data_IF_254866462322
#
_entry.id   IF_254866462322
#
_cell.length_a   1.000
_cell.length_b   1.000
_cell.length_c   1.000
_cell.angle_alpha   90.00
_cell.angle_beta   90.00
_cell.angle_gamma   90.00
#
_symmetry.space_group_name_H-M   'P 1'
#
loop_
_entity.id
_entity.type
_entity.pdbx_description
1 polymer ?
#
# COMPACT_ATOMS: atom_id res chain seq x y z
N UNK A 1 -18.41 16.53 -58.35
CA UNK A 1 -18.66 16.22 -57.26
C UNK A 1 -18.49 15.05 -56.26
N UNK A 2 -17.55 14.73 -55.90
CA UNK A 2 -16.70 14.81 -56.23
C UNK A 2 -15.50 13.62 -55.11
N UNK A 3 -15.37 12.19 -55.98
CA UNK A 3 -15.35 11.11 -55.33
C UNK A 3 -13.61 11.00 -55.30
N UNK A 4 -13.11 12.01 -55.57
CA UNK A 4 -11.71 12.39 -55.37
C UNK A 4 -11.18 13.09 -54.20
N UNK A 5 -11.91 13.95 -53.81
CA UNK A 5 -12.20 14.75 -52.45
C UNK A 5 -12.74 13.69 -51.08
N UNK A 6 -13.75 12.46 -51.66
CA UNK A 6 -13.78 11.55 -50.29
C UNK A 6 -12.55 10.70 -50.28
N UNK A 7 -11.64 10.74 -51.27
CA UNK A 7 -10.78 9.97 -51.27
C UNK A 7 -9.52 10.48 -50.53
N UNK A 8 -9.24 11.28 -50.68
CA UNK A 8 -8.02 12.62 -50.09
C UNK A 8 -8.78 12.98 -48.81
N UNK A 9 -9.97 13.25 -48.47
CA UNK A 9 -9.84 13.18 -46.68
C UNK A 9 -9.88 12.45 -45.93
N UNK A 10 -9.92 10.93 -47.00
CA UNK A 10 -9.91 9.47 -45.62
C UNK A 10 -8.30 9.41 -45.85
N UNK A 11 -7.73 9.66 -46.95
CA UNK A 11 -6.31 9.32 -46.74
C UNK A 11 -5.09 11.03 -45.64
N UNK A 12 -5.87 11.70 -45.93
CA UNK A 12 -5.56 12.90 -44.93
C UNK A 12 -6.16 12.45 -43.28
N UNK A 13 -7.32 11.73 -42.88
CA UNK A 13 -7.61 11.79 -41.72
C UNK A 13 -6.69 10.09 -41.23
N UNK A 14 -6.40 9.02 -42.05
CA UNK A 14 -5.13 8.09 -42.19
C UNK A 14 -4.16 8.85 -41.74
N UNK A 15 -3.61 9.75 -42.09
CA UNK A 15 -1.99 10.43 -42.55
C UNK A 15 -2.02 10.96 -40.66
N UNK A 16 -3.00 11.64 -40.86
CA UNK A 16 -3.50 12.16 -39.15
C UNK A 16 -3.70 11.36 -37.82
N UNK A 17 -3.95 10.30 -38.26
CA UNK A 17 -4.23 9.14 -37.36
C UNK A 17 -2.95 8.84 -36.78
N UNK A 18 -1.65 8.22 -37.81
CA UNK A 18 -0.55 8.01 -38.17
C UNK A 18 0.56 8.06 -37.18
N UNK A 19 0.17 9.81 -37.83
CA UNK A 19 1.07 10.95 -37.19
C UNK A 19 0.50 10.86 -35.27
N UNK A 20 -1.03 10.78 -35.01
CA UNK A 20 -1.26 10.79 -33.73
C UNK A 20 -0.66 9.40 -32.94
N UNK A 21 -0.59 8.17 -33.70
CA UNK A 21 0.33 7.00 -33.39
C UNK A 21 1.53 6.74 -33.29
N UNK A 22 2.50 7.97 -33.86
CA UNK A 22 3.97 8.32 -33.19
C UNK A 22 3.44 8.55 -31.66
N UNK A 23 3.52 7.79 -30.46
CA UNK A 23 3.62 7.49 -29.23
C UNK A 23 4.54 8.06 -29.11
N UNK A 24 4.87 9.55 -28.40
CA UNK A 24 5.74 10.17 -28.05
C UNK A 24 6.00 9.41 -26.51
N UNK A 25 7.16 8.62 -26.18
CA UNK A 25 7.19 8.34 -24.93
C UNK A 25 7.05 9.68 -24.01
N UNK A 26 6.24 9.73 -22.99
CA UNK A 26 5.91 10.65 -21.95
C UNK A 26 7.17 11.25 -20.96
N UNK A 27 7.71 12.08 -21.73
CA UNK A 27 8.79 13.14 -21.52
C UNK A 27 8.47 15.01 -21.56
N UNK A 28 7.38 14.72 -20.40
CA UNK A 28 6.58 15.83 -20.21
C UNK A 28 7.57 17.36 -20.25
N UNK A 29 8.80 17.53 -20.37
CA UNK A 29 9.56 18.56 -20.38
C UNK A 29 10.26 18.94 -21.38
N UNK A 30 11.00 19.59 -21.71
CA UNK A 30 12.25 20.60 -22.65
C UNK A 30 12.95 20.49 -21.95
N UNK A 31 14.35 19.19 -22.58
CA UNK A 31 15.61 18.71 -21.65
C UNK A 31 16.63 20.12 -21.56
N UNK A 32 16.93 20.26 -20.22
CA UNK A 32 17.86 21.18 -19.87
C UNK A 32 18.73 20.62 -19.41
N UNK A 33 19.72 20.06 -20.83
CA UNK A 33 21.51 19.53 -20.60
C UNK A 33 22.34 20.61 -20.69
N UNK A 34 23.36 20.57 -19.83
CA UNK A 34 24.76 21.20 -19.79
C UNK A 34 25.25 21.40 -21.06
N UNK A 35 25.56 22.71 -21.18
CA UNK A 35 26.10 23.34 -22.49
C UNK A 35 27.67 21.82 -22.96
N UNK A 36 27.96 21.47 -22.18
CA UNK A 36 29.53 20.50 -22.09
C UNK A 36 29.05 19.16 -21.63
N UNK A 37 29.49 18.40 -22.79
CA UNK A 37 29.31 16.52 -21.85
C UNK A 37 30.17 16.46 -20.97
N UNK A 38 29.46 15.94 -20.08
CA UNK A 38 30.28 15.73 -19.17
C UNK A 38 31.42 14.85 -19.47
N UNK A 39 32.32 15.17 -18.67
CA UNK A 39 33.68 13.79 -18.77
C UNK A 39 33.62 13.10 -18.01
N UNK A 40 33.32 11.51 -17.94
CA UNK A 40 33.23 10.68 -16.77
C UNK A 40 34.49 10.03 -16.32
N UNK A 41 34.12 9.27 -15.47
CA UNK A 41 35.58 9.05 -14.87
C UNK A 41 36.59 7.97 -15.53
N UNK A 42 37.40 7.32 -15.28
CA UNK A 42 37.89 6.33 -15.87
C UNK A 42 37.38 5.15 -15.98
N UNK A 43 36.86 4.23 -16.85
CA UNK A 43 36.07 2.72 -17.04
C UNK A 43 34.62 3.23 -16.70
N UNK A 44 34.58 4.24 -16.70
CA UNK A 44 32.79 5.36 -16.73
C UNK A 44 32.00 5.34 -18.30
N UNK A 45 30.90 4.40 -19.08
CA UNK A 45 30.65 4.69 -19.85
C UNK A 45 29.77 6.24 -20.38
N UNK A 46 29.29 7.09 -21.27
CA UNK A 46 28.49 7.86 -21.15
C UNK A 46 27.09 7.37 -22.28
N UNK A 47 26.53 7.59 -21.31
CA UNK A 47 25.03 6.52 -21.77
C UNK A 47 24.40 7.95 -22.28
N UNK A 48 23.21 7.63 -22.82
CA UNK A 48 21.79 8.34 -23.01
C UNK A 48 20.83 8.80 -21.91
N UNK A 49 20.80 9.91 -21.15
CA UNK A 49 19.59 9.86 -19.75
C UNK A 49 18.28 8.82 -20.21
N UNK A 50 17.17 8.63 -20.10
CA UNK A 50 16.01 7.18 -20.17
C UNK A 50 15.31 8.28 -21.11
N UNK A 51 15.17 9.48 -21.02
CA UNK A 51 14.05 9.96 -22.28
C UNK A 51 15.22 10.37 -23.49
N UNK A 52 16.51 9.54 -23.65
CA UNK A 52 17.63 9.82 -24.73
C UNK A 52 17.87 11.28 -24.90
N UNK A 53 17.83 12.06 -24.49
CA UNK A 53 17.91 13.62 -24.38
C UNK A 53 19.67 14.24 -24.11
N UNK A 54 19.53 14.08 -22.77
CA UNK A 54 21.10 14.43 -22.58
C UNK A 54 22.20 13.14 -22.28
N UNK A 55 23.41 13.35 -22.22
CA UNK A 55 24.57 12.82 -22.15
C UNK A 55 24.61 12.36 -20.53
N UNK A 56 24.90 11.42 -19.77
CA UNK A 56 24.98 11.16 -18.85
C UNK A 56 25.97 9.95 -18.46
N UNK A 57 27.01 10.02 -17.45
CA UNK A 57 27.81 9.05 -16.78
C UNK A 57 26.77 7.99 -15.99
N UNK A 58 27.32 6.81 -16.96
CA UNK A 58 26.85 5.40 -16.50
C UNK A 58 26.50 5.32 -14.74
N UNK A 59 25.55 5.02 -14.34
CA UNK A 59 25.29 4.60 -12.75
C UNK A 59 26.47 3.32 -11.94
N UNK A 60 27.21 2.91 -11.92
CA UNK A 60 27.49 1.34 -11.06
C UNK A 60 26.93 0.95 -10.35
N UNK A 61 27.40 0.00 -10.10
CA UNK A 61 27.10 -1.07 -8.72
C UNK A 61 26.72 -0.13 -7.24
N UNK A 62 25.44 -0.33 -6.91
CA UNK A 62 25.45 0.51 -5.60
C UNK A 62 24.95 2.05 -5.69
N UNK A 63 25.03 2.05 -6.74
CA UNK A 63 24.96 3.60 -7.20
C UNK A 63 23.29 3.93 -7.05
N UNK A 64 23.19 4.81 -6.46
CA UNK A 64 21.61 5.52 -6.79
C UNK A 64 20.96 6.14 -8.42
N UNK A 65 20.14 4.98 -9.29
CA UNK A 65 19.39 5.23 -10.59
C UNK A 65 18.60 5.72 -10.50
N UNK A 66 17.83 6.40 -11.70
CA UNK A 66 16.13 7.01 -11.67
C UNK A 66 16.65 7.11 -13.22
N UNK A 67 15.51 7.13 -13.61
CA UNK A 67 15.10 7.40 -15.26
C UNK A 67 16.23 8.30 -15.60
N UNK A 68 16.53 9.38 -15.21
CA UNK A 68 17.52 10.28 -15.64
C UNK A 68 18.90 10.24 -15.22
N UNK A 69 18.85 8.86 -14.74
CA UNK A 69 20.75 8.43 -14.50
C UNK A 69 20.36 6.80 -13.99
N UNK A 70 20.74 6.77 -15.23
CA UNK A 70 20.69 4.84 -15.73
C UNK A 70 22.03 4.35 -15.52
N UNK A 71 21.81 2.83 -15.38
CA UNK A 71 22.85 2.23 -14.36
C UNK A 71 23.86 1.84 -16.13
N UNK A 72 25.09 1.39 -16.00
CA UNK A 72 25.88 0.67 -16.77
C UNK A 72 25.48 -0.63 -17.40
N UNK A 73 25.24 -0.75 -18.86
CA UNK A 73 23.94 -1.70 -19.26
C UNK A 73 25.57 -2.59 -19.75
N UNK A 74 26.63 -2.32 -20.13
CA UNK A 74 28.01 -2.73 -20.42
C UNK A 74 28.57 -3.81 -19.18
N UNK A 75 27.95 -3.25 -18.37
CA UNK A 75 28.64 -4.11 -16.80
C UNK A 75 27.40 -5.19 -16.67
N UNK A 76 26.25 -5.26 -17.27
CA UNK A 76 24.93 -5.80 -16.84
C UNK A 76 24.20 -5.80 -15.72
N UNK A 77 24.21 -3.70 -16.05
CA UNK A 77 23.80 -3.27 -14.18
C UNK A 77 22.22 -2.87 -15.11
N UNK A 78 21.23 -3.25 -13.83
CA UNK A 78 19.99 -2.43 -14.06
C UNK A 78 19.34 -2.42 -12.50
N UNK A 79 18.78 -1.15 -13.11
CA UNK A 79 18.33 -0.16 -11.98
C UNK A 79 17.01 -0.92 -11.17
N UNK A 80 17.23 -1.52 -10.09
CA UNK A 80 15.93 -1.89 -9.44
C UNK A 80 15.64 -1.04 -8.33
N UNK A 81 14.01 -0.98 -8.45
CA UNK A 81 13.27 0.00 -7.56
C UNK A 81 12.55 -1.17 -6.53
N UNK A 82 12.75 -2.43 -6.50
CA UNK A 82 12.02 -2.75 -5.66
C UNK A 82 12.06 -2.55 -3.92
N UNK A 83 13.36 -2.23 -3.52
CA UNK A 83 13.60 -1.49 -2.16
C UNK A 83 13.30 0.04 -2.03
N UNK A 84 12.49 0.53 -3.32
CA UNK A 84 12.51 2.41 -3.43
C UNK A 84 10.98 2.28 -2.85
N UNK A 85 10.60 3.90 -1.89
CA UNK A 85 9.24 3.92 -2.09
C UNK A 85 9.11 5.18 -3.56
N UNK A 86 7.68 5.20 -4.14
CA UNK A 86 7.62 5.59 -5.21
C UNK A 86 7.71 7.00 -5.42
N UNK A 87 8.84 7.56 -6.09
CA UNK A 87 9.54 8.63 -6.89
C UNK A 87 10.98 8.63 -5.55
N UNK A 88 11.44 7.56 -5.24
CA UNK A 88 12.67 7.55 -4.44
C UNK A 88 13.90 6.99 -5.92
N UNK A 89 15.04 7.19 -5.50
CA UNK A 89 16.34 6.24 -6.43
C UNK A 89 15.96 4.95 -6.25
N UNK A 90 16.56 4.32 -7.21
CA UNK A 90 16.69 2.88 -7.19
C UNK A 90 18.32 2.55 -7.26
N UNK A 91 18.24 1.54 -7.00
CA UNK A 91 20.24 1.45 -6.71
C UNK A 91 20.02 0.27 -8.28
N UNK A 92 21.63 0.17 -8.83
CA UNK A 92 21.90 -0.39 -9.89
C UNK A 92 22.32 -1.30 -9.18
N UNK A 93 21.66 -2.51 -9.65
CA UNK A 93 22.46 -4.07 -9.49
C UNK A 93 22.36 -5.15 -10.43
N UNK A 94 23.68 -6.38 -10.17
CA UNK A 94 23.85 -7.26 -11.16
C UNK A 94 22.55 -7.73 -12.01
N UNK A 95 22.58 -8.27 -13.40
CA UNK A 95 21.63 -9.13 -13.31
C UNK A 95 21.25 -10.17 -13.51
N UNK A 96 22.36 -10.72 -12.28
CA UNK A 96 22.44 -12.27 -11.67
C UNK A 96 21.48 -11.82 -10.56
N UNK A 97 21.78 -10.73 -9.78
CA UNK A 97 21.10 -10.78 -8.51
C UNK A 97 19.53 -10.34 -8.21
N UNK A 98 19.08 -10.17 -10.13
CA UNK A 98 17.80 -9.77 -10.55
C UNK A 98 17.13 -11.07 -11.09
N UNK A 99 18.07 -12.36 -11.02
CA UNK A 99 17.24 -13.79 -11.32
C UNK A 99 16.38 -14.22 -10.05
N UNK A 100 15.19 -14.18 -10.87
CA UNK A 100 14.00 -15.12 -10.17
C UNK A 100 14.70 -16.23 -10.04
N UNK A 101 15.22 -17.32 -9.51
CA UNK A 101 15.63 -18.39 -10.24
C UNK A 101 14.49 -19.22 -10.15
N UNK A 102 13.73 -19.59 -10.86
CA UNK A 102 12.30 -20.53 -11.12
C UNK A 102 12.77 -21.90 -10.95
N UNK A 103 12.25 -22.26 -9.80
CA UNK A 103 12.00 -23.55 -8.95
C UNK A 103 11.76 -25.01 -9.64
N UNK A 104 11.18 -24.55 -11.18
CA UNK A 104 11.01 -25.54 -11.77
C UNK A 104 11.76 -26.60 -12.72
N UNK A 105 12.89 -26.20 -12.97
CA UNK A 105 13.76 -26.60 -13.67
C UNK A 105 15.00 -27.92 -12.95
N UNK A 106 14.66 -28.24 -11.25
CA UNK A 106 15.50 -29.03 -10.66
C UNK A 106 15.27 -30.07 -10.50
N UNK A 107 14.03 -30.83 -11.40
CA UNK A 107 13.75 -32.02 -11.14
C UNK A 107 14.18 -32.49 -12.74
N UNK A 108 14.87 -32.92 -12.90
CA UNK A 108 14.87 -33.72 -14.14
C UNK A 108 16.00 -34.92 -13.02
N UNK A 109 14.91 -35.97 -12.91
CA UNK A 109 15.84 -37.28 -12.67
C UNK A 109 17.11 -37.78 -13.61
N UNK A 110 18.30 -38.59 -13.49
CA UNK A 110 19.40 -38.68 -13.97
C UNK A 110 20.66 -38.44 -13.88
N UNK A 111 20.93 -37.44 -13.24
CA UNK A 111 22.46 -37.04 -12.73
C UNK A 111 22.95 -37.89 -11.52
N UNK A 112 23.58 -38.54 -10.69
CA UNK A 112 24.21 -39.70 -9.68
C UNK A 112 24.95 -38.88 -8.96
N UNK A 113 24.04 -38.35 -7.59
CA UNK A 113 25.35 -37.58 -7.14
C UNK A 113 26.00 -38.34 -6.08
N UNK A 114 27.23 -37.63 -6.07
CA UNK A 114 28.25 -38.31 -5.32
C UNK A 114 27.68 -38.21 -3.69
N UNK A 115 27.50 -38.85 -3.08
CA UNK A 115 27.13 -39.29 -1.36
C UNK A 115 27.82 -38.56 -0.76
N UNK A 116 27.00 -37.19 -0.12
CA UNK A 116 27.37 -36.21 0.56
C UNK A 116 27.19 -36.95 2.39
N UNK A 117 27.63 -36.82 2.92
CA UNK A 117 27.53 -37.28 4.74
C UNK A 117 26.57 -37.02 4.98
N UNK A 118 25.68 -37.80 5.55
CA UNK A 118 24.11 -37.88 6.38
C UNK A 118 24.33 -37.05 8.01
N UNK A 119 24.44 -35.86 7.59
CA UNK A 119 23.96 -34.51 8.70
C UNK A 119 23.52 -33.45 7.81
N UNK A 120 22.18 -33.48 7.79
CA UNK A 120 21.22 -32.53 7.63
C UNK A 120 20.68 -32.26 8.62
N UNK A 121 20.68 -31.28 9.50
CA UNK A 121 20.02 -30.58 10.60
C UNK A 121 18.96 -29.49 9.78
N UNK A 122 18.25 -29.59 9.23
CA UNK A 122 16.69 -29.21 8.19
C UNK A 122 15.98 -28.67 9.14
N UNK A 123 16.58 -27.87 10.47
CA UNK A 123 15.30 -26.90 10.82
C UNK A 123 16.10 -25.38 11.40
N UNK A 124 17.32 -25.05 10.49
CA UNK A 124 17.85 -23.85 11.08
C UNK A 124 18.59 -22.86 9.63
N UNK A 125 17.57 -22.27 9.02
CA UNK A 125 17.90 -21.38 8.20
C UNK A 125 16.96 -20.67 7.54
N UNK A 126 15.87 -20.78 9.31
CA UNK A 126 15.54 -19.57 9.48
C UNK A 126 16.49 -18.64 10.05
N UNK A 127 17.48 -17.70 9.10
CA UNK A 127 18.14 -16.72 9.60
C UNK A 127 17.70 -16.30 10.94
N UNK A 128 17.80 -16.34 12.41
CA UNK A 128 17.07 -15.07 13.27
C UNK A 128 17.05 -13.86 12.94
N UNK A 129 16.12 -13.33 12.27
CA UNK A 129 16.59 -12.14 12.04
C UNK A 129 17.43 -11.26 12.99
N UNK A 130 17.90 -10.48 12.59
CA UNK A 130 18.97 -9.52 13.20
C UNK A 130 18.20 -8.92 14.03
N UNK A 131 18.46 -9.06 15.72
CA UNK A 131 17.29 -8.22 16.53
C UNK A 131 17.12 -7.22 16.41
N UNK A 132 15.40 -7.02 16.38
CA UNK A 132 15.46 -5.83 14.95
C UNK A 132 14.22 -5.39 16.17
N UNK A 133 14.55 -4.40 16.37
CA UNK A 133 14.10 -3.28 17.30
C UNK A 133 12.62 -2.99 17.06
N UNK A 134 11.86 -4.41 17.27
CA UNK A 134 10.34 -3.66 16.84
C UNK A 134 9.94 -2.70 17.68
N UNK A 135 9.53 -1.44 16.40
CA UNK A 135 8.98 0.05 16.52
C UNK A 135 7.54 0.31 16.05
N UNK A 136 7.19 0.38 16.68
CA UNK A 136 5.42 0.65 16.16
C UNK A 136 4.95 1.91 16.50
N UNK A 137 4.35 2.49 16.26
CA UNK A 137 3.77 3.69 16.48
C UNK A 137 2.24 3.31 16.85
N UNK A 138 1.49 4.25 17.67
CA UNK A 138 0.22 3.79 17.73
C UNK A 138 -0.55 3.66 16.72
N UNK A 139 -1.97 3.05 16.61
CA UNK A 139 -2.94 3.63 15.39
C UNK A 139 -3.54 4.81 15.38
N UNK A 140 -3.97 5.27 14.40
CA UNK A 140 -4.36 6.16 13.85
C UNK A 140 -5.51 6.38 14.33
N UNK A 141 -6.55 7.31 14.38
CA UNK A 141 -7.83 7.90 14.59
C UNK A 141 -8.69 7.17 13.42
N UNK A 142 -9.86 6.38 13.50
CA UNK A 142 -10.71 5.93 12.51
C UNK A 142 -10.77 7.15 11.71
N UNK A 143 -10.47 6.90 9.80
CA UNK A 143 -11.06 8.07 9.25
C UNK A 143 -12.53 8.28 8.85
N UNK A 144 -13.55 7.59 9.57
CA UNK A 144 -14.96 7.59 10.26
C UNK A 144 -15.06 7.76 11.00
N UNK A 145 -16.10 8.59 11.71
CA UNK A 145 -16.98 8.48 13.17
C UNK A 145 -18.07 7.43 13.01
N UNK A 146 -18.25 7.18 11.92
CA UNK A 146 -19.31 5.60 11.79
C UNK A 146 -19.58 5.33 10.79
N UNK A 147 -19.78 3.75 10.30
CA UNK A 147 -19.43 3.19 8.92
C UNK A 147 -17.97 2.47 9.35
N UNK A 148 -17.91 2.16 7.96
CA UNK A 148 -16.66 1.31 7.67
C UNK A 148 -16.00 2.33 7.68
N UNK A 149 -14.72 2.92 8.05
CA UNK A 149 -13.29 3.75 7.75
C UNK A 149 -11.92 2.80 7.73
N UNK A 150 -11.17 3.39 7.61
CA UNK A 150 -9.55 2.88 8.11
C UNK A 150 -8.89 3.61 8.69
N UNK A 151 -7.97 3.02 9.74
CA UNK A 151 -6.87 3.86 10.88
C UNK A 151 -5.26 3.42 9.72
N UNK A 152 -4.46 3.98 9.88
CA UNK A 152 -3.09 3.39 10.14
C UNK A 152 -2.28 3.76 10.74
N UNK A 153 -1.08 2.64 10.81
CA UNK A 153 0.10 3.32 11.60
C UNK A 153 1.21 2.91 10.83
N UNK A 154 2.93 3.62 11.25
CA UNK A 154 4.22 3.02 10.80
C UNK A 154 4.44 1.79 11.84
N UNK A 155 4.59 0.89 11.26
CA UNK A 155 5.38 -0.18 11.77
C UNK A 155 6.45 -0.66 11.20
N UNK A 156 7.70 -1.41 11.91
CA UNK A 156 8.35 -2.23 10.89
C UNK A 156 8.39 -4.08 11.85
N UNK A 157 6.87 -3.81 11.89
CA UNK A 157 6.96 -5.63 12.31
C UNK A 157 6.78 -6.36 11.10
N UNK A 158 7.87 -6.42 10.11
CA UNK A 158 7.63 -7.12 9.06
C UNK A 158 8.97 -8.40 8.57
N UNK A 159 8.97 -9.16 8.13
CA UNK A 159 9.96 -10.13 7.77
C UNK A 159 11.54 -9.72 7.13
N UNK A 160 10.81 -8.13 6.92
CA UNK A 160 11.92 -6.99 6.16
C UNK A 160 12.77 -6.05 7.32
N UNK A 161 12.17 -6.15 8.39
CA UNK A 161 12.17 -5.13 9.45
C UNK A 161 12.59 -3.41 8.61
N UNK A 162 11.61 -3.29 8.00
CA UNK A 162 11.56 -2.28 7.63
C UNK A 162 10.19 -1.22 8.10
N UNK A 163 10.43 -0.03 8.34
CA UNK A 163 9.39 0.82 8.68
C UNK A 163 8.43 1.16 7.56
N UNK A 164 7.41 0.55 7.69
CA UNK A 164 6.09 0.53 6.74
C UNK A 164 5.11 1.07 6.96
N UNK A 165 3.90 2.04 6.31
CA UNK A 165 2.20 2.08 6.53
C UNK A 165 1.64 0.45 6.69
N UNK A 166 1.70 0.34 7.71
CA UNK A 166 0.05 -0.42 7.99
C UNK A 166 -1.72 0.09 7.84
N UNK A 167 -2.11 -0.60 7.11
CA UNK A 167 -3.91 -0.02 7.41
C UNK A 167 -4.40 -1.28 7.73
N UNK A 168 -5.38 -0.78 8.55
CA UNK A 168 -6.27 -1.34 9.12
C UNK A 168 -7.95 -1.07 9.04
N UNK A 169 -8.89 -2.12 8.88
CA UNK A 169 -10.59 -1.49 8.27
C UNK A 169 -10.66 -1.29 9.66
N UNK A 170 -11.72 -0.38 10.29
CA UNK A 170 -12.28 0.23 11.28
C UNK A 170 -13.58 0.42 11.46
N UNK A 171 -14.08 0.19 12.58
CA UNK A 171 -15.89 0.91 12.68
C UNK A 171 -16.00 0.92 13.84
N UNK A 172 -15.89 2.88 14.30
CA UNK A 172 -16.38 2.70 15.82
C UNK A 172 -17.83 2.47 16.38
N UNK A 173 -18.63 2.83 15.11
CA UNK A 173 -20.25 2.48 15.29
C UNK A 173 -20.92 2.77 14.53
N UNK A 174 -22.00 1.97 13.97
CA UNK A 174 -22.63 1.97 13.09
C UNK A 174 -23.70 3.16 12.46
N UNK A 175 -23.88 3.72 11.52
CA UNK A 175 -24.34 4.72 11.51
C UNK A 175 -25.93 5.20 11.17
N UNK A 176 -26.24 3.94 11.25
CA UNK A 176 -28.15 3.49 11.22
C UNK A 176 -28.33 3.63 12.22
N UNK A 177 -27.79 3.37 13.93
CA UNK A 177 -27.95 3.30 15.21
C UNK A 177 -28.48 4.32 15.35
N UNK A 178 -28.97 5.40 14.94
CA UNK A 178 -29.55 6.94 15.30
C UNK A 178 -31.37 6.93 15.24
N UNK A 179 -31.87 5.93 15.19
CA UNK A 179 -33.46 5.97 15.03
C UNK A 179 -33.77 4.46 15.70
N UNK A 180 -33.20 3.76 17.04
CA UNK A 180 -34.19 3.75 18.29
C UNK A 180 -34.04 4.31 19.57
N UNK A 181 -34.76 5.40 19.66
CA UNK A 181 -34.79 5.74 20.87
C UNK A 181 -36.39 5.56 21.59
N UNK A 182 -36.03 4.64 22.50
CA UNK A 182 -37.49 4.15 23.36
C UNK A 182 -37.32 5.47 23.79
N UNK A 183 -38.81 6.26 23.93
CA UNK A 183 -39.39 7.58 24.78
C UNK A 183 -39.56 6.98 25.74
N UNK A 184 -38.98 5.97 27.28
CA UNK A 184 -39.22 6.13 28.30
C UNK A 184 -38.40 6.86 29.24
N UNK A 185 -38.26 7.64 30.25
CA UNK A 185 -37.77 8.32 30.86
C UNK A 185 -37.78 7.14 32.54
N UNK A 186 -37.41 6.12 32.72
CA UNK A 186 -37.52 5.31 33.22
C UNK A 186 -36.15 5.88 34.86
N UNK A 187 -36.88 6.84 35.25
CA UNK A 187 -36.21 7.05 36.99
C UNK A 187 -35.58 5.92 37.65
N UNK A 188 -34.06 6.15 37.96
CA UNK A 188 -33.64 4.86 38.55
C UNK A 188 -33.02 4.07 37.91
N UNK A 189 -31.44 4.24 37.62
CA UNK A 189 -30.50 2.98 37.68
C UNK A 189 -29.30 4.05 37.73
N UNK A 190 -28.33 4.08 38.62
CA UNK A 190 -27.25 4.60 39.63
C UNK A 190 -26.56 3.85 38.89
N UNK A 191 -25.50 4.42 38.38
CA UNK A 191 -23.96 3.74 37.96
C UNK A 191 -24.05 2.64 36.90
N UNK A 192 -23.31 3.26 35.74
CA UNK A 192 -22.24 3.20 34.95
C UNK A 192 -21.95 4.13 33.71
N UNK A 193 -20.73 4.19 33.28
CA UNK A 193 -20.48 5.25 32.10
C UNK A 193 -21.15 4.31 30.66
N UNK A 194 -21.99 3.97 29.89
CA UNK A 194 -22.52 3.28 29.16
C UNK A 194 -22.05 3.88 27.84
N UNK A 195 -20.31 4.21 27.83
CA UNK A 195 -19.70 4.49 26.45
C UNK A 195 -19.38 3.42 25.47
N UNK A 196 -19.46 2.31 25.88
CA UNK A 196 -19.74 1.30 24.86
C UNK A 196 -20.20 0.31 24.67
N UNK A 197 -21.06 -0.32 24.02
CA UNK A 197 -22.13 -1.51 23.98
C UNK A 197 -21.65 -2.58 22.90
N UNK A 198 -22.20 -3.43 22.94
CA UNK A 198 -22.08 -4.96 22.07
C UNK A 198 -23.34 -4.92 20.95
N UNK A 199 -22.58 -5.57 20.07
CA UNK A 199 -24.01 -5.63 18.81
C UNK A 199 -24.81 -6.49 19.20
N UNK A 200 -26.11 -6.33 19.27
CA UNK A 200 -27.67 -7.13 19.29
C UNK A 200 -27.49 -8.81 19.00
N UNK A 201 -26.52 -9.28 18.35
CA UNK A 201 -26.05 -10.65 17.96
C UNK A 201 -24.41 -10.28 17.10
N UNK A 202 -24.41 -11.38 16.55
CA UNK A 202 -23.33 -11.77 15.29
C UNK A 202 -23.44 -10.94 14.62
N UNK A 203 -22.34 -10.38 13.39
CA UNK A 203 -22.63 -9.50 12.65
C UNK A 203 -21.83 -10.12 11.41
N UNK A 204 -22.04 -9.92 10.44
CA UNK A 204 -21.14 -9.91 9.15
C UNK A 204 -20.55 -8.79 8.94
N UNK A 205 -19.21 -9.27 8.52
CA UNK A 205 -18.79 -7.60 8.13
C UNK A 205 -18.44 -7.32 6.86
N UNK A 206 -18.78 -5.68 6.50
CA UNK A 206 -18.90 -5.89 4.72
C UNK A 206 -17.68 -4.89 4.62
N UNK A 207 -17.26 -4.99 3.50
CA UNK A 207 -16.29 -4.29 2.80
C UNK A 207 -15.51 -4.65 1.21
N UNK A 208 -16.18 -3.09 0.66
CA UNK A 208 -16.55 -3.28 -1.20
C UNK A 208 -16.94 -4.57 -1.77
N UNK A 209 -18.39 -4.82 -1.14
CA UNK A 209 -19.38 -5.77 -1.83
C UNK A 209 -18.90 -7.48 -1.17
N UNK A 210 -18.19 -7.36 -0.73
CA UNK A 210 -17.53 -8.53 0.12
C UNK A 210 -18.11 -8.89 1.67
N UNK A 211 -18.00 -10.01 2.01
CA UNK A 211 -18.85 -9.87 2.98
C UNK A 211 -18.01 -11.43 4.05
N UNK A 212 -17.92 -10.65 5.35
CA UNK A 212 -17.10 -11.66 6.60
C UNK A 212 -17.53 -13.35 6.15
N UNK A 213 -16.30 -14.18 5.84
CA UNK A 213 -16.99 -15.91 6.02
C UNK A 213 -17.78 -16.29 7.32
N UNK A 214 -17.09 -15.47 8.50
CA UNK A 214 -17.40 -15.68 10.00
C UNK A 214 -18.30 -14.51 10.38
N UNK A 215 -19.24 -14.21 11.12
CA UNK A 215 -20.03 -13.20 12.00
C UNK A 215 -19.19 -13.34 13.27
N UNK A 216 -19.25 -11.86 13.84
CA UNK A 216 -18.48 -11.29 15.06
C UNK A 216 -19.22 -10.77 15.51
N UNK A 217 -19.35 -10.90 17.05
CA UNK A 217 -19.82 -9.96 18.05
C UNK A 217 -19.15 -8.82 18.66
N UNK A 218 -19.73 -7.46 17.94
CA UNK A 218 -18.48 -6.43 17.96
C UNK A 218 -19.05 -5.47 19.08
N UNK A 219 -18.11 -4.90 19.52
CA UNK A 219 -17.82 -3.93 20.27
C UNK A 219 -18.01 -2.59 19.69
N UNK A 220 -19.42 -1.60 19.91
CA UNK A 220 -18.94 -0.50 19.18
C UNK A 220 -18.77 1.11 19.81
N UNK A 221 -17.94 1.90 20.02
CA UNK A 221 -18.36 2.85 20.76
C UNK A 221 -19.61 3.91 20.59
N UNK A 222 -20.16 4.26 22.01
CA UNK A 222 -21.64 5.08 21.86
C UNK A 222 -21.21 6.21 21.78
N UNK A 223 -22.05 7.23 22.60
CA UNK A 223 -21.93 8.23 23.59
C UNK A 223 -21.45 9.36 24.34
N UNK A 224 -20.44 9.93 24.93
CA UNK A 224 -20.76 10.28 26.63
C UNK A 224 -21.82 11.10 26.69
N UNK A 225 -22.18 11.29 27.88
CA UNK A 225 -23.03 12.19 27.99
C UNK A 225 -22.79 13.83 28.58
N UNK A 226 -21.60 13.67 28.10
CA UNK A 226 -20.94 15.37 27.83
C UNK A 226 -20.70 15.60 26.80
N UNK A 227 -20.04 16.87 26.54
CA UNK A 227 -19.04 17.75 25.50
C UNK A 227 -18.06 16.70 25.37
N UNK A 228 -17.47 15.94 25.34
CA UNK A 228 -16.47 14.45 25.54
C UNK A 228 -16.80 13.88 24.07
N UNK A 229 -16.21 13.41 23.27
CA UNK A 229 -16.10 12.51 21.98
C UNK A 229 -15.77 10.91 22.56
N UNK A 230 -16.43 10.02 22.35
CA UNK A 230 -16.01 8.84 23.25
C UNK A 230 -14.86 8.31 21.41
N UNK A 231 -14.15 7.63 22.26
CA UNK A 231 -12.79 6.86 21.17
C UNK A 231 -12.56 5.48 21.56
N UNK A 232 -12.25 4.67 20.65
CA UNK A 232 -11.38 3.45 21.27
C UNK A 232 -9.98 3.92 21.67
N UNK A 233 -10.08 2.97 22.78
CA UNK A 233 -8.83 3.23 23.72
C UNK A 233 -7.75 1.76 23.55
N UNK A 234 -8.50 -0.10 24.16
CA UNK A 234 -8.23 -0.84 24.10
C UNK A 234 -8.75 -1.29 22.81
N UNK A 235 -7.80 -1.87 21.81
CA UNK A 235 -8.09 -2.41 20.31
C UNK A 235 -7.19 -3.37 19.73
N UNK A 236 -7.79 -4.50 19.35
CA UNK A 236 -6.55 -5.57 18.77
C UNK A 236 -6.77 -5.79 17.08
N UNK A 237 -6.09 -6.09 16.51
CA UNK A 237 -6.69 -6.27 15.20
C UNK A 237 -6.48 -8.00 14.93
N UNK A 238 -7.82 -7.82 14.29
CA UNK A 238 -8.02 -9.42 13.90
C UNK A 238 -7.98 -9.96 11.85
N UNK A 239 -6.77 -10.61 11.53
CA UNK A 239 -7.49 -10.64 9.85
C UNK A 239 -8.79 -11.54 10.25
N UNK A 240 -9.43 -11.03 9.32
CA UNK A 240 -10.55 -11.01 8.86
C UNK A 240 -10.55 -11.46 7.55
N UNK A 241 -10.97 -13.27 7.00
CA UNK A 241 -11.42 -13.66 5.56
C UNK A 241 -13.16 -12.79 5.12
N UNK A 242 -13.22 -12.66 3.91
CA UNK A 242 -14.41 -12.11 3.46
C UNK A 242 -14.25 -12.67 2.02
N UNK A 243 -15.50 -13.02 1.54
CA UNK A 243 -16.02 -13.75 0.38
C UNK A 243 -16.83 -12.80 -0.04
N UNK A 244 -16.23 -12.74 -1.54
CA UNK A 244 -16.69 -11.90 -2.91
C UNK A 244 -18.11 -12.08 -3.38
N UNK A 245 -18.98 -11.27 -4.15
CA UNK A 245 -19.78 -12.62 -5.38
C UNK A 245 -18.77 -13.01 -6.38
N UNK A 246 -18.02 -12.56 -6.51
CA UNK A 246 -16.65 -13.14 -7.99
C UNK A 246 -16.49 -14.31 -7.51
N UNK A 247 -16.40 -14.72 -6.24
CA UNK A 247 -15.72 -16.33 -5.57
C UNK A 247 -14.34 -15.78 -5.62
N UNK A 248 -13.76 -14.74 -5.00
CA UNK A 248 -12.40 -14.65 -4.38
C UNK A 248 -12.32 -14.27 -3.04
N UNK A 249 -11.75 -14.89 -2.32
CA UNK A 249 -11.36 -14.88 -0.47
C UNK A 249 -10.70 -13.74 -0.58
N UNK A 250 -10.77 -12.42 0.41
CA UNK A 250 -9.79 -11.59 0.49
C UNK A 250 -9.66 -11.20 1.76
N UNK A 251 -8.35 -11.61 2.51
CA UNK A 251 -8.02 -11.40 3.93
C UNK A 251 -7.59 -9.80 4.22
N UNK A 252 -8.24 -9.21 5.31
CA UNK A 252 -8.29 -7.72 5.42
C UNK A 252 -7.96 -7.64 7.28
N UNK A 253 -6.98 -6.65 7.74
CA UNK A 253 -6.95 -6.24 9.16
C UNK A 253 -7.98 -5.66 9.26
N UNK A 254 -8.98 -6.35 10.71
CA UNK A 254 -10.15 -5.54 10.84
C UNK A 254 -9.57 -5.31 12.32
N UNK A 255 -10.14 -3.45 12.93
CA UNK A 255 -9.61 -3.73 14.39
C UNK A 255 -11.15 -4.18 15.22
N UNK A 256 -10.86 -4.72 16.27
CA UNK A 256 -11.86 -5.12 17.24
C UNK A 256 -11.52 -4.15 18.44
N UNK A 257 -12.54 -3.93 18.98
CA UNK A 257 -12.67 -2.61 20.01
C UNK A 257 -13.01 -3.71 21.61
N UNK A 258 -11.98 -3.69 22.05
CA UNK A 258 -12.32 -3.99 23.63
C UNK A 258 -13.00 -3.03 24.72
N UNK A 259 -12.36 -1.50 24.78
CA UNK A 259 -13.23 -0.25 25.35
C UNK A 259 -13.02 0.78 24.64
N UNK A 260 -13.62 1.78 24.86
CA UNK A 260 -13.90 3.13 24.55
C UNK A 260 -13.61 4.17 25.62
N UNK A 261 -13.06 5.15 25.25
CA UNK A 261 -12.95 6.15 26.29
C UNK A 261 -13.78 7.67 26.36
N UNK A 262 -14.08 8.63 26.78
CA UNK A 262 -14.41 10.23 26.88
C UNK A 262 -13.51 11.03 27.41
N UNK A 263 -12.94 11.54 26.13
CA UNK A 263 -11.84 12.65 26.50
C UNK A 263 -12.54 13.61 25.34
N UNK A 264 -11.56 14.72 25.46
CA UNK A 264 -11.53 16.57 24.92
C UNK A 264 -11.50 16.32 23.59
N UNK A 265 -10.11 15.45 23.43
CA UNK A 265 -9.44 16.10 22.17
C UNK A 265 -10.15 15.08 21.09
N UNK A 266 -11.19 15.97 20.33
CA UNK A 266 -11.74 14.74 19.11
C UNK A 266 -10.66 14.82 17.63
N UNK A 267 -11.00 13.82 17.21
CA UNK A 267 -9.67 13.32 16.21
C UNK A 267 -11.20 13.91 15.10
N UNK A 268 -12.44 14.04 15.21
CA UNK A 268 -13.49 14.28 13.98
C UNK A 268 -13.92 15.61 13.87
N UNK A 269 -13.39 16.60 14.91
CA UNK A 269 -14.04 18.07 14.98
C UNK A 269 -13.72 18.69 13.58
N UNK A 270 -14.26 19.43 13.72
CA UNK A 270 -14.50 20.49 11.99
C UNK A 270 -12.68 21.26 11.89
N UNK A 271 -12.19 21.16 13.11
CA UNK A 271 -10.93 22.18 13.17
C UNK A 271 -9.29 21.40 13.30
N UNK A 272 -9.72 20.10 13.71
CA UNK A 272 -8.14 18.98 14.39
C UNK A 272 -7.28 18.57 13.35
N UNK A 273 -7.98 18.38 11.94
CA UNK A 273 -7.04 17.37 11.27
C UNK A 273 -6.95 18.09 9.67
N UNK A 274 -5.90 18.68 9.34
CA UNK A 274 -5.48 18.89 8.19
C UNK A 274 -5.73 18.13 6.75
N UNK A 275 -6.19 16.31 7.18
CA UNK A 275 -5.97 15.71 6.32
C UNK A 275 -7.64 15.22 5.62
N UNK A 276 -8.59 16.23 6.21
CA UNK A 276 -10.52 16.31 6.19
C UNK A 276 -10.41 17.44 5.36
N UNK A 277 -9.57 18.20 4.48
CA UNK A 277 -10.55 19.49 4.21
C UNK A 277 -11.10 19.00 2.69
N UNK A 278 -10.74 17.79 2.04
CA UNK A 278 -11.23 17.70 1.10
C UNK A 278 -12.60 16.92 1.31
N UNK A 279 -13.38 17.05 1.96
CA UNK A 279 -14.79 16.65 2.22
C UNK A 279 -15.47 17.21 2.91
N UNK A 280 -15.34 18.40 3.03
CA UNK A 280 -16.30 19.55 3.12
C UNK A 280 -17.44 19.79 1.81
N UNK A 281 -19.12 19.46 2.50
CA UNK A 281 -19.66 20.31 0.99
C UNK A 281 -19.58 21.62 0.61
#
# INVERSE_FOLDING_TARGET
MDRRLYDGVIALAALLCVATQVRSQLCDRPCLCPSEVPRCPAGIPLVPDGCRCCQVCARQRAEPCTEKFPCDSQRGLQCDYSASFPGEPGECVGQEDLGCEDAITAMRPGRLWPSLPRDHPLNKLVLPASPCTEKSTQWSACSQSCGAGVSTRVSNQNPACKLQMETRLCKVRPCNAVRTRPRTPMWGQQGQCKASYTSPGPVRLVHQGCFSTQAFQLRFCGQCTDSRCCTPYHTTTAEVSFHCSTGRLLQRPVMMIHSCVCHNNCPYAPYSNPALWGYRP
#
